data_IF_799294743401
#
_entry.id   IF_799294743401
#
_cell.length_a   1.000
_cell.length_b   1.000
_cell.length_c   1.000
_cell.angle_alpha   90.00
_cell.angle_beta   90.00
_cell.angle_gamma   90.00
#
_symmetry.space_group_name_H-M   'P 1'
#
loop_
_entity.id
_entity.type
_entity.pdbx_description
1 polymer ?
#
# COMPACT_ATOMS: atom_id res chain seq x y z
N UNK A 1 0.59 12.89 10.42
CA UNK A 1 1.84 13.84 9.36
C UNK A 1 3.24 13.16 8.82
N UNK A 2 3.32 12.11 8.82
CA UNK A 2 4.60 11.55 9.29
C UNK A 2 5.29 11.29 7.72
N UNK A 3 4.42 11.03 6.89
CA UNK A 3 4.60 10.32 5.56
C UNK A 3 4.74 11.47 4.53
N UNK A 4 4.22 12.70 5.01
CA UNK A 4 4.32 13.84 4.37
C UNK A 4 6.26 14.96 4.06
N UNK A 5 6.55 13.69 5.36
CA UNK A 5 8.21 14.35 5.48
C UNK A 5 8.97 13.34 5.60
N UNK A 6 8.68 12.21 5.17
CA UNK A 6 9.40 11.16 5.08
C UNK A 6 10.20 10.94 3.69
N UNK A 7 10.90 11.77 3.32
CA UNK A 7 11.36 11.89 1.57
C UNK A 7 12.20 10.32 1.22
N UNK A 8 11.18 9.13 1.10
CA UNK A 8 11.66 7.83 0.45
C UNK A 8 11.71 8.57 -1.05
N UNK A 9 12.62 7.94 -1.53
CA UNK A 9 13.32 8.48 -2.72
C UNK A 9 11.83 7.83 -3.94
N UNK A 10 10.51 8.49 -4.29
CA UNK A 10 9.71 7.51 -5.26
C UNK A 10 8.60 7.35 -4.81
N UNK A 11 8.58 7.40 -3.16
CA UNK A 11 7.27 6.97 -2.74
C UNK A 11 6.60 8.17 -2.02
N UNK A 12 5.15 8.16 -2.25
CA UNK A 12 4.39 9.45 -1.73
C UNK A 12 2.70 8.80 -1.79
N UNK A 13 1.95 9.53 -0.67
CA UNK A 13 0.58 8.90 -0.35
C UNK A 13 0.12 9.84 0.27
N UNK A 14 -1.07 10.33 -0.17
CA UNK A 14 -1.92 11.69 -0.08
C UNK A 14 -3.36 10.64 0.32
N UNK A 15 -4.32 11.68 1.29
CA UNK A 15 -5.71 11.16 1.59
C UNK A 15 -6.28 11.87 0.61
N UNK A 16 -7.48 11.28 0.62
CA UNK A 16 -8.52 11.61 -0.10
C UNK A 16 -9.01 12.79 0.08
N UNK A 17 -9.67 14.01 -0.71
CA UNK A 17 -10.33 14.95 0.17
C UNK A 17 -11.87 14.71 0.64
N UNK A 18 -12.73 13.77 0.42
CA UNK A 18 -13.75 13.26 1.08
C UNK A 18 -13.70 12.16 2.07
N UNK A 19 -13.21 11.36 1.78
CA UNK A 19 -12.67 10.41 3.28
C UNK A 19 -11.65 9.74 3.40
N UNK A 20 -11.19 10.84 5.06
CA UNK A 20 -9.98 10.22 5.59
C UNK A 20 -9.12 8.62 5.67
N UNK A 21 -10.07 7.97 5.58
CA UNK A 21 -10.01 6.28 5.40
C UNK A 21 -9.74 6.24 3.60
N UNK A 22 -9.72 6.65 3.13
CA UNK A 22 -8.91 6.72 1.59
C UNK A 22 -7.96 7.26 1.02
N UNK A 23 -7.00 6.62 0.57
CA UNK A 23 -5.50 7.61 0.28
C UNK A 23 -5.03 6.97 -0.65
N UNK A 24 -4.58 7.53 -1.13
CA UNK A 24 -4.09 7.19 -2.98
C UNK A 24 -2.20 7.28 -2.39
N UNK A 25 -1.78 6.16 -2.72
CA UNK A 25 -0.07 6.37 -2.83
C UNK A 25 0.21 6.25 -4.68
N UNK A 26 1.45 6.60 -4.51
CA UNK A 26 1.96 7.00 -5.74
C UNK A 26 3.44 6.09 -5.66
N UNK A 27 4.00 5.67 -6.60
CA UNK A 27 5.05 5.18 -6.96
C UNK A 27 5.47 5.65 -7.92
N UNK A 28 6.81 6.64 -7.92
CA UNK A 28 7.26 7.40 -9.61
C UNK A 28 8.75 6.74 -9.91
N UNK A 29 9.26 5.80 -8.75
CA UNK A 29 10.44 4.99 -9.16
C UNK A 29 10.31 4.00 -8.68
N UNK A 30 10.13 2.91 -9.88
CA UNK A 30 10.41 1.44 -9.93
C UNK A 30 11.46 1.24 -9.27
N UNK A 31 12.05 0.54 -8.58
CA UNK A 31 13.45 -0.04 -7.95
C UNK A 31 14.59 -0.10 -9.21
N UNK A 32 15.52 0.61 -8.84
CA UNK A 32 16.51 0.52 -9.66
C UNK A 32 16.82 -0.55 -10.09
N UNK A 33 17.35 -1.02 -11.18
CA UNK A 33 17.77 -2.14 -12.04
C UNK A 33 16.86 -3.02 -11.69
N UNK A 34 15.44 -3.00 -11.63
CA UNK A 34 14.07 -3.90 -12.16
C UNK A 34 13.20 -3.85 -13.30
N UNK A 35 12.80 -4.16 -14.00
CA UNK A 35 11.96 -3.99 -15.28
C UNK A 35 10.75 -3.02 -15.06
N UNK A 36 10.81 -2.48 -14.02
CA UNK A 36 9.65 -1.93 -13.12
C UNK A 36 10.27 -0.35 -13.04
N UNK A 37 11.47 0.21 -13.19
CA UNK A 37 11.95 1.29 -13.34
C UNK A 37 11.75 2.37 -14.71
N UNK A 38 11.60 3.08 -14.03
CA UNK A 38 10.82 4.06 -14.94
C UNK A 38 9.47 4.22 -14.65
N UNK A 39 8.47 3.19 -14.28
CA UNK A 39 7.29 3.11 -14.32
C UNK A 39 6.46 3.60 -12.61
N UNK A 40 5.44 4.33 -13.74
CA UNK A 40 4.66 5.12 -12.38
C UNK A 40 3.59 4.08 -11.79
N UNK A 41 3.17 3.75 -11.12
CA UNK A 41 2.17 2.62 -10.21
C UNK A 41 1.59 3.46 -9.12
N UNK A 42 0.06 3.49 -9.49
CA UNK A 42 -0.98 4.51 -8.27
C UNK A 42 -1.48 3.18 -7.70
N UNK A 43 -1.72 3.64 -6.82
CA UNK A 43 -2.50 2.44 -5.16
C UNK A 43 -3.58 3.18 -4.92
N UNK A 44 -4.64 2.47 -4.25
CA UNK A 44 -5.50 2.37 -3.27
C UNK A 44 -5.45 1.82 -2.20
N UNK A 45 -5.37 2.92 -1.26
CA UNK A 45 -5.49 2.31 -0.07
C UNK A 45 -6.62 2.32 0.91
N UNK A 46 -7.24 1.86 1.61
CA UNK A 46 -8.54 1.64 2.18
C UNK A 46 -8.46 1.46 3.51
N UNK A 47 -8.33 2.03 4.78
CA UNK A 47 -8.64 1.67 5.83
C UNK A 47 -9.80 1.57 6.37
N UNK A 48 -10.27 -0.05 7.20
CA UNK A 48 -11.29 -0.15 7.47
C UNK A 48 -11.39 0.65 9.07
N UNK A 49 -12.60 0.89 9.33
CA UNK A 49 -13.10 1.39 10.67
C UNK A 49 -12.20 0.42 11.89
N UNK A 50 -12.31 -0.77 12.12
CA UNK A 50 -11.28 -1.20 12.89
C UNK A 50 -10.00 -0.98 12.95
N UNK A 51 -9.30 -0.08 12.03
CA UNK A 51 -7.74 0.13 12.44
C UNK A 51 -7.30 0.70 13.46
N UNK A 52 -5.86 0.64 13.71
CA UNK A 52 -5.29 -0.29 13.56
C UNK A 52 -5.62 -2.24 14.11
N UNK A 53 -6.05 -2.74 14.36
CA UNK A 53 -6.00 -4.08 14.28
C UNK A 53 -6.52 -5.04 13.40
N UNK A 54 -7.27 -4.40 12.21
CA UNK A 54 -7.34 -4.77 10.71
C UNK A 54 -6.50 -4.05 10.07
N UNK A 55 -5.28 -4.57 9.07
CA UNK A 55 -4.60 -4.30 8.20
C UNK A 55 -5.73 -3.04 6.74
N UNK A 56 -4.65 -2.12 6.46
CA UNK A 56 -5.38 -1.07 5.55
C UNK A 56 -5.53 -2.20 4.49
N UNK A 57 -6.66 -2.33 3.45
CA UNK A 57 -6.54 -2.76 1.85
C UNK A 57 -5.69 -2.21 0.99
N UNK A 58 -4.80 -2.37 0.15
CA UNK A 58 -3.73 -1.69 -0.11
C UNK A 58 -3.88 -2.62 -1.71
N UNK A 59 -4.42 -1.43 -2.83
CA UNK A 59 -4.78 -2.26 -4.25
C UNK A 59 -3.58 -1.30 -5.68
N UNK A 60 -3.24 -2.04 -6.52
CA UNK A 60 -2.96 -1.31 -7.26
C UNK A 60 -3.81 -0.65 -8.16
N UNK A 61 -4.38 0.62 -8.94
CA UNK A 61 -5.18 0.89 -9.83
C UNK A 61 -4.92 0.31 -10.87
N UNK A 62 -3.64 0.69 -11.56
CA UNK A 62 -2.94 0.25 -12.62
C UNK A 62 -2.72 -0.94 -12.65
N UNK A 63 -2.74 -1.94 -13.60
CA UNK A 63 -2.69 -3.61 -13.91
C UNK A 63 -0.25 -3.29 -13.54
N UNK A 64 -0.29 -4.22 -12.76
CA UNK A 64 0.92 -4.56 -12.13
C UNK A 64 1.13 -6.00 -12.84
N UNK A 65 2.22 -6.47 -13.16
CA UNK A 65 2.61 -7.83 -13.70
C UNK A 65 3.71 -8.06 -12.61
N UNK A 66 3.28 -8.61 -11.76
CA UNK A 66 3.75 -9.27 -10.92
C UNK A 66 3.28 -10.34 -9.76
N UNK A 67 4.32 -11.25 -9.70
CA UNK A 67 4.18 -12.60 -8.94
C UNK A 67 3.21 -12.68 -7.75
N UNK A 68 3.53 -11.29 -7.23
CA UNK A 68 2.61 -11.10 -5.76
C UNK A 68 1.38 -9.98 -6.24
N UNK A 69 1.28 -9.64 -7.57
CA UNK A 69 -0.11 -9.15 -7.87
C UNK A 69 -0.67 -9.81 -8.72
N UNK A 70 -2.05 -10.04 -8.39
CA UNK A 70 -3.44 -10.79 -8.74
C UNK A 70 -3.90 -9.63 -10.29
N UNK A 71 -4.24 -10.13 -11.07
CA UNK A 71 -4.70 -9.16 -12.12
C UNK A 71 -5.93 -8.49 -12.32
N UNK A 72 -6.06 -8.16 -11.01
CA UNK A 72 -7.51 -7.36 -10.17
C UNK A 72 -6.63 -6.44 -9.65
N UNK A 73 -5.40 -6.53 -9.41
CA UNK A 73 -4.07 -5.36 -8.16
C UNK A 73 -3.99 -5.73 -7.12
N UNK A 74 -4.66 -7.17 -6.75
CA UNK A 74 -4.41 -7.24 -5.21
C UNK A 74 -3.27 -7.28 -4.99
N UNK A 75 -2.67 -7.62 -3.81
CA UNK A 75 -1.52 -7.69 -3.61
C UNK A 75 -1.15 -8.77 -2.11
N UNK A 76 -0.90 -9.94 -3.08
CA UNK A 76 -0.22 -11.14 -1.60
C UNK A 76 0.86 -10.79 -0.96
N UNK A 77 0.91 -9.51 -0.07
CA UNK A 77 2.11 -9.77 1.23
C UNK A 77 1.64 -9.79 2.43
N UNK A 78 2.30 -10.68 3.22
CA UNK A 78 2.22 -11.42 4.61
C UNK A 78 2.00 -9.91 5.67
N UNK A 79 2.34 -8.96 5.28
CA UNK A 79 2.22 -7.67 6.51
C UNK A 79 0.65 -7.08 6.26
N UNK A 80 -0.08 -7.18 4.70
CA UNK A 80 -1.50 -6.70 4.40
C UNK A 80 -2.54 -8.12 4.59
N UNK A 81 -2.23 -9.19 5.10
CA UNK A 81 -3.09 -10.15 5.44
C UNK A 81 -3.65 -9.76 6.69
N UNK A 82 -4.23 -10.56 7.45
CA UNK A 82 -5.05 -9.92 8.46
C UNK A 82 -4.55 -10.96 9.28
N UNK A 83 -3.22 -10.22 10.51
CA UNK A 83 -2.18 -10.93 11.14
C UNK A 83 -3.27 -10.76 12.58
N UNK A 84 -4.49 -10.08 12.53
CA UNK A 84 -5.39 -9.21 13.71
C UNK A 84 -4.92 -10.06 15.18
N UNK A 85 -4.71 -11.56 15.06
CA UNK A 85 -3.89 -12.09 16.43
C UNK A 85 -2.89 -13.09 16.39
N UNK A 86 -1.45 -12.76 16.20
CA UNK A 86 -0.53 -13.34 16.59
C UNK A 86 0.38 -12.91 17.70
N UNK A 87 0.30 -11.61 17.12
CA UNK A 87 1.03 -10.78 18.33
C UNK A 87 1.50 -9.95 19.97
N UNK A 88 -0.38 -10.25 20.16
CA UNK A 88 -0.14 -9.77 21.65
C UNK A 88 -1.18 -11.05 22.61
N UNK A 89 -0.39 -11.92 22.64
CA UNK A 89 -0.75 -12.71 24.05
C UNK A 89 0.36 -14.01 23.91
N UNK A 90 1.42 -13.71 24.34
CA UNK A 90 2.62 -14.19 24.54
C UNK A 90 2.40 -13.60 25.89
N UNK A 91 1.70 -14.37 26.71
CA UNK A 91 2.02 -14.08 28.59
C UNK A 91 2.26 -15.60 29.30
#
# INVERSE_FOLDING_TARGET
>A
MSLMMGGDLGISAFREEDNIFCWQGTITIGSKDTVFEGTEYKLSLSFPTDYPFKPPKVKFEKGCFHPNVDMYGIICLDILQDYALKLSMCY
#
